data_IF_741095935292
#
_entry.id   IF_741095935292
#
_cell.length_a   1.000
_cell.length_b   1.000
_cell.length_c   1.000
_cell.angle_alpha   90.00
_cell.angle_beta   90.00
_cell.angle_gamma   90.00
#
_symmetry.space_group_name_H-M   'P 1'
#
loop_
_entity.id
_entity.type
_entity.pdbx_description
1 polymer ?
#
# COMPACT_ATOMS: atom_id res chain seq x y z
N UNK A 1 16.74 -7.50 -6.64
CA UNK A 1 16.34 -8.91 -6.21
C UNK A 1 14.98 -8.84 -6.49
N UNK A 2 14.47 -9.40 -7.47
CA UNK A 2 13.08 -9.47 -7.90
C UNK A 2 12.32 -10.29 -7.66
N UNK A 3 11.46 -10.43 -6.93
CA UNK A 3 10.45 -11.14 -6.41
C UNK A 3 9.47 -10.18 -6.97
N UNK A 4 9.46 -10.25 -8.03
CA UNK A 4 8.11 -9.28 -9.01
C UNK A 4 6.68 -9.95 -8.28
N UNK A 5 5.38 -9.35 -8.47
CA UNK A 5 4.55 -10.07 -8.41
C UNK A 5 3.72 -11.54 -8.69
N UNK A 6 4.37 -12.12 -9.88
CA UNK A 6 4.75 -13.36 -10.38
C UNK A 6 5.22 -14.16 -9.34
N UNK A 7 6.18 -13.63 -8.62
CA UNK A 7 7.28 -14.60 -7.30
C UNK A 7 6.35 -14.82 -6.30
N UNK A 8 5.41 -13.45 -5.74
CA UNK A 8 4.31 -13.60 -4.78
C UNK A 8 3.43 -14.65 -5.37
N UNK A 9 2.77 -14.78 -6.54
CA UNK A 9 1.75 -15.59 -6.43
C UNK A 9 2.39 -17.38 -6.54
N UNK A 10 3.81 -17.41 -6.67
CA UNK A 10 3.67 -19.07 -6.89
C UNK A 10 4.43 -19.19 -5.66
N UNK A 11 5.15 -18.20 -4.57
CA UNK A 11 4.97 -18.39 -3.64
C UNK A 11 3.98 -18.78 -2.68
N UNK A 12 3.05 -18.11 -3.09
CA UNK A 12 1.52 -18.08 -2.28
C UNK A 12 1.12 -19.70 -2.73
N UNK A 13 0.98 -20.37 -3.80
CA UNK A 13 0.47 -21.27 -4.44
C UNK A 13 1.08 -22.25 -3.83
N UNK A 14 2.83 -22.38 -3.76
CA UNK A 14 3.10 -23.36 -3.44
C UNK A 14 3.01 -23.43 -1.72
N UNK A 15 2.95 -22.46 -0.69
CA UNK A 15 2.85 -22.58 0.44
C UNK A 15 1.38 -22.91 0.94
N UNK A 16 0.07 -22.40 0.53
CA UNK A 16 -1.19 -23.28 0.37
C UNK A 16 -0.59 -24.92 0.31
N UNK A 17 -0.09 -25.23 -0.44
CA UNK A 17 -0.27 -26.78 -1.07
C UNK A 17 0.33 -27.62 0.53
N UNK A 18 1.62 -26.98 0.96
CA UNK A 18 2.37 -27.68 2.07
C UNK A 18 1.85 -27.21 3.57
N UNK A 19 0.67 -26.13 3.44
CA UNK A 19 0.09 -25.90 5.06
C UNK A 19 -1.62 -25.91 5.29
N UNK A 20 -1.74 -25.76 6.26
CA UNK A 20 -3.35 -25.93 6.34
C UNK A 20 -3.59 -24.34 6.38
N UNK A 21 -4.39 -24.23 5.66
CA UNK A 21 -4.46 -22.85 4.95
C UNK A 21 -5.19 -21.69 6.06
N UNK A 22 -5.50 -22.18 7.64
CA UNK A 22 -5.23 -21.85 8.33
C UNK A 22 -3.66 -21.18 9.30
N UNK A 23 -2.79 -21.83 9.12
CA UNK A 23 -1.40 -22.02 9.36
C UNK A 23 -0.90 -21.02 8.36
N UNK A 24 -1.14 -21.15 7.21
CA UNK A 24 -0.87 -20.49 5.79
C UNK A 24 -1.57 -18.95 6.11
N UNK A 25 -2.76 -18.58 6.92
CA UNK A 25 -2.80 -17.39 6.97
C UNK A 25 -2.28 -16.53 7.85
N UNK A 26 -1.84 -17.51 9.20
CA UNK A 26 -1.10 -16.70 10.01
C UNK A 26 0.14 -16.22 9.48
N UNK A 27 0.97 -17.35 8.72
CA UNK A 27 2.34 -16.89 7.95
C UNK A 27 2.66 -15.80 6.92
N UNK A 28 1.28 -15.33 6.49
CA UNK A 28 1.10 -14.55 5.43
C UNK A 28 0.87 -12.97 6.50
N UNK A 29 0.16 -13.12 7.05
CA UNK A 29 0.13 -12.06 8.44
C UNK A 29 0.95 -11.41 8.78
N UNK A 30 2.21 -12.30 8.91
CA UNK A 30 3.36 -12.04 9.74
C UNK A 30 4.45 -11.60 8.57
N UNK A 31 4.61 -11.93 7.56
CA UNK A 31 5.04 -11.81 6.71
C UNK A 31 4.93 -10.20 6.13
N UNK A 32 3.37 -10.07 5.88
CA UNK A 32 2.99 -8.73 5.92
C UNK A 32 3.19 -7.63 6.81
N UNK A 33 2.91 -8.32 8.27
CA UNK A 33 3.76 -7.11 9.25
C UNK A 33 4.65 -6.56 9.11
N UNK A 34 5.82 -8.00 9.09
CA UNK A 34 7.29 -7.25 8.53
C UNK A 34 7.15 -6.44 7.50
N UNK A 35 7.17 -6.77 6.42
CA UNK A 35 6.60 -5.79 5.02
C UNK A 35 6.17 -4.25 5.91
N UNK A 36 5.58 -4.44 6.55
CA UNK A 36 4.38 -2.88 6.46
C UNK A 36 5.50 -1.97 7.70
N UNK A 37 6.41 -3.16 8.68
CA UNK A 37 7.42 -1.94 9.72
C UNK A 37 8.44 -1.32 8.56
N UNK A 38 8.57 -1.81 7.46
CA UNK A 38 9.36 -1.75 6.54
C UNK A 38 8.89 -0.60 5.71
N UNK A 39 7.85 -0.30 5.02
CA UNK A 39 7.03 0.33 4.09
C UNK A 39 6.55 1.26 4.31
N UNK A 40 6.29 1.71 5.90
CA UNK A 40 5.07 2.25 6.96
C UNK A 40 5.97 3.51 7.23
N UNK A 41 5.52 4.68 7.14
CA UNK A 41 5.75 5.83 7.78
C UNK A 41 5.22 6.50 8.77
N UNK A 42 4.75 6.05 9.74
CA UNK A 42 3.97 6.71 11.18
C UNK A 42 4.93 8.18 11.75
N UNK A 43 3.64 9.06 12.46
CA UNK A 43 4.44 10.11 12.46
C UNK A 43 5.03 10.14 13.95
N UNK A 44 4.98 9.04 14.19
CA UNK A 44 4.74 8.96 15.69
C UNK A 44 6.35 7.95 16.66
N UNK A 45 6.52 6.96 15.13
CA UNK A 45 7.45 6.17 14.88
C UNK A 45 9.07 6.63 15.17
N UNK A 46 9.41 6.97 15.88
CA UNK A 46 11.05 7.10 15.94
C UNK A 46 12.11 5.69 16.49
N UNK A 47 11.29 4.94 16.77
CA UNK A 47 12.09 3.72 17.11
C UNK A 47 11.16 2.46 16.50
N UNK A 48 11.40 2.21 15.75
CA UNK A 48 10.97 0.96 14.92
C UNK A 48 12.03 -0.49 15.99
N UNK A 49 11.28 -1.32 16.52
CA UNK A 49 11.91 -2.01 17.61
C UNK A 49 11.03 -3.35 16.95
N UNK A 50 12.36 -4.00 16.12
CA UNK A 50 11.79 -5.43 15.64
C UNK A 50 11.26 -6.46 17.28
N UNK A 51 10.75 -7.25 16.99
CA UNK A 51 10.25 -7.49 17.62
C UNK A 51 11.06 -8.41 18.51
N UNK A 52 11.84 -8.83 19.71
CA UNK A 52 13.09 -9.32 19.96
C UNK A 52 13.00 -10.86 20.22
N UNK A 53 11.68 -11.38 20.07
CA UNK A 53 11.62 -12.06 20.32
C UNK A 53 11.47 -13.34 18.79
N UNK A 54 11.57 -12.47 17.68
CA UNK A 54 10.56 -12.86 16.30
C UNK A 54 9.10 -12.41 16.13
N UNK A 55 8.83 -12.18 14.83
CA UNK A 55 7.68 -12.07 14.94
C UNK A 55 6.35 -13.21 15.00
N UNK A 56 7.01 -14.55 14.85
CA UNK A 56 5.44 -15.29 15.17
C UNK A 56 5.69 -15.41 16.37
N UNK A 57 6.29 -15.04 17.72
CA UNK A 57 6.09 -15.27 19.00
C UNK A 57 5.02 -13.84 19.39
N UNK A 58 5.29 -12.72 18.94
CA UNK A 58 4.65 -11.37 18.76
C UNK A 58 3.73 -11.76 17.79
N UNK A 59 3.03 -12.28 16.80
CA UNK A 59 1.75 -12.79 16.70
C UNK A 59 1.02 -13.34 17.10
N UNK A 60 1.25 -14.72 18.36
CA UNK A 60 0.90 -15.29 19.09
C UNK A 60 -0.18 -14.34 20.33
N UNK A 61 0.74 -13.39 20.48
CA UNK A 61 0.45 -12.03 21.62
C UNK A 61 -0.52 -11.38 21.49
N UNK A 62 -0.26 -11.01 20.16
CA UNK A 62 -1.35 -10.01 19.32
C UNK A 62 -1.28 -10.04 17.79
N UNK A 63 -2.48 -11.01 17.79
CA UNK A 63 -3.34 -11.15 16.06
C UNK A 63 -3.56 -10.38 15.43
N UNK A 64 -4.28 -9.61 16.60
CA UNK A 64 -5.27 -8.56 15.96
C UNK A 64 -4.10 -7.25 15.54
N UNK A 65 -3.43 -6.69 16.15
CA UNK A 65 -2.17 -5.90 15.55
C UNK A 65 -1.78 -6.12 14.68
N UNK A 66 -0.91 -7.68 14.19
CA UNK A 66 -0.75 -8.52 13.24
C UNK A 66 -0.82 -7.89 12.17
N UNK A 67 -2.77 -8.05 12.40
CA UNK A 67 -3.71 -7.93 11.11
C UNK A 67 -3.93 -6.74 10.35
N UNK A 68 -3.98 -5.99 11.62
CA UNK A 68 -4.34 -4.41 11.50
C UNK A 68 -3.50 -4.04 10.49
N UNK A 69 -2.00 -4.52 10.81
CA UNK A 69 -0.45 -3.81 9.90
C UNK A 69 -0.44 -4.59 8.82
N UNK A 70 -1.02 -5.97 8.64
CA UNK A 70 -0.88 -6.56 7.27
C UNK A 70 -1.94 -5.88 6.53
N UNK A 71 -2.78 -5.42 6.47
CA UNK A 71 -3.48 -4.27 5.91
C UNK A 71 -2.67 -3.53 5.87
N UNK A 72 -2.36 -2.16 6.29
CA UNK A 72 -1.04 -1.52 5.56
C UNK A 72 -0.50 -1.52 4.59
N UNK A 73 -0.05 -3.45 4.85
CA UNK A 73 0.92 -4.19 3.51
C UNK A 73 0.27 -4.15 2.33
N UNK A 74 -0.70 -4.19 2.72
CA UNK A 74 -2.07 -4.79 1.13
C UNK A 74 -1.99 -3.90 0.62
N UNK A 75 -2.60 -2.43 1.52
CA UNK A 75 -2.61 -1.26 0.58
C UNK A 75 -1.52 -0.44 -0.33
N UNK A 76 -0.53 -0.70 0.26
CA UNK A 76 1.05 -0.52 0.03
C UNK A 76 1.18 -1.07 -1.33
N UNK A 77 0.78 -2.39 -1.50
CA UNK A 77 0.91 -3.42 -2.76
C UNK A 77 -0.10 -3.23 -3.43
N UNK A 78 -1.27 -2.95 -3.38
CA UNK A 78 -2.36 -2.15 -4.00
C UNK A 78 -2.16 -1.09 -4.63
N UNK A 79 -1.72 -0.07 -4.30
CA UNK A 79 -1.21 1.50 -4.83
C UNK A 79 0.06 0.90 -5.43
N UNK A 80 0.97 0.50 -5.09
CA UNK A 80 2.07 0.10 -6.40
C UNK A 80 1.63 -0.24 -7.36
N UNK A 81 0.39 -1.05 -7.34
CA UNK A 81 0.79 -2.02 -8.54
C UNK A 81 -0.79 -1.19 -9.25
N UNK A 82 -1.80 -0.12 -8.85
CA UNK A 82 -2.53 0.45 -9.30
C UNK A 82 -1.41 1.61 -9.79
N UNK A 83 0.02 2.25 -9.14
CA UNK A 83 0.51 3.79 -9.91
C UNK A 83 1.56 2.67 -11.32
N UNK A 84 1.83 1.35 -10.91
CA UNK A 84 2.20 0.74 -12.81
C UNK A 84 1.67 1.10 -13.24
N UNK A 85 0.15 0.19 -12.87
CA UNK A 85 -0.85 0.02 -14.38
C UNK A 85 -1.12 1.58 -14.70
N UNK A 86 -0.96 2.93 -13.70
CA UNK A 86 -1.55 3.86 -14.25
C UNK A 86 -0.23 4.70 -15.29
N UNK A 87 1.37 4.92 -14.46
CA UNK A 87 2.06 4.75 -15.59
C UNK A 87 2.41 4.17 -16.78
N UNK A 88 2.14 3.12 -17.31
CA UNK A 88 2.37 2.38 -18.27
C UNK A 88 0.96 2.68 -19.47
N UNK A 89 -0.33 2.58 -18.83
CA UNK A 89 -1.88 2.82 -19.54
C UNK A 89 -2.47 3.91 -18.98
N UNK A 90 -2.16 4.61 -18.04
CA UNK A 90 -2.99 5.89 -17.85
C UNK A 90 -2.80 7.07 -18.91
N UNK A 91 -3.65 8.01 -18.78
CA UNK A 91 -3.05 9.18 -19.25
C UNK A 91 -2.21 9.37 -18.53
N UNK A 92 -1.24 10.75 -19.53
CA UNK A 92 -0.54 11.55 -19.03
C UNK A 92 -0.45 12.67 -18.56
N UNK A 93 0.02 13.69 -17.82
CA UNK A 93 0.12 15.22 -17.77
C UNK A 93 -0.66 15.23 -16.29
N UNK A 94 -1.34 16.09 -15.82
CA UNK A 94 -1.73 16.96 -14.83
C UNK A 94 -3.25 16.52 -14.13
N UNK A 95 -3.53 16.16 -13.45
CA UNK A 95 -4.92 15.52 -12.72
C UNK A 95 -5.04 14.68 -11.72
N UNK A 96 -5.99 14.62 -11.04
CA UNK A 96 -6.82 14.27 -10.07
C UNK A 96 -7.37 13.34 -10.29
N UNK A 97 -7.65 12.10 -9.96
CA UNK A 97 -9.08 10.81 -10.18
C UNK A 97 -9.05 10.08 -9.18
N UNK A 98 -10.51 9.28 -8.80
CA UNK A 98 -10.96 8.17 -8.09
C UNK A 98 -10.02 7.09 -9.60
N UNK A 99 -9.36 6.09 -8.53
CA UNK A 99 -8.76 5.08 -9.44
C UNK A 99 -9.96 4.34 -10.05
N UNK A 100 -11.35 4.08 -9.82
CA UNK A 100 -12.57 3.83 -10.71
C UNK A 100 -12.77 4.80 -12.32
N UNK A 101 -12.41 5.56 -11.67
CA UNK A 101 -12.81 6.59 -12.97
C UNK A 101 -11.40 6.55 -14.19
N UNK A 102 -10.56 6.14 -13.69
CA UNK A 102 -9.60 5.90 -14.87
C UNK A 102 -9.81 4.20 -15.83
N UNK A 103 -10.71 4.65 -16.35
CA UNK A 103 -11.24 3.38 -17.44
C UNK A 103 -10.10 3.01 -18.32
N UNK A 104 -8.94 3.60 -18.76
CA UNK A 104 -7.92 2.63 -19.42
C UNK A 104 -7.06 2.04 -18.62
N UNK A 105 -7.20 2.17 -17.40
CA UNK A 105 -6.07 1.07 -16.42
C UNK A 105 -6.80 -0.18 -15.34
N UNK A 106 -6.97 -1.66 -16.30
CA UNK A 106 -7.08 -2.23 -15.76
C UNK A 106 -6.64 -3.35 -14.74
N UNK A 107 -6.77 -3.19 -13.42
CA UNK A 107 -6.40 -3.10 -12.36
C UNK A 107 -7.32 -3.98 -11.18
N UNK A 108 -6.98 -4.86 -10.48
CA UNK A 108 -7.67 -5.16 -9.55
C UNK A 108 -7.83 -4.74 -8.59
N UNK A 109 -6.38 -3.36 -8.38
CA UNK A 109 -5.68 -2.84 -7.19
C UNK A 109 -6.32 -1.94 -7.05
N UNK A 110 -7.97 -1.59 -7.20
CA UNK A 110 -8.06 0.11 -7.11
C UNK A 110 -9.09 0.65 -5.90
N UNK A 111 -8.66 -0.43 -5.03
CA UNK A 111 -8.93 -0.55 -3.86
C UNK A 111 -8.10 -0.75 -2.11
N UNK A 112 -8.19 0.05 -1.61
CA UNK A 112 -7.35 -0.53 -0.47
C UNK A 112 -7.69 -1.76 0.50
N UNK A 113 -6.90 -2.11 1.40
CA UNK A 113 -7.17 -3.45 2.28
C UNK A 113 -8.45 -3.25 2.92
N UNK A 114 -9.39 -1.83 3.09
CA UNK A 114 -10.52 -2.03 3.89
C UNK A 114 -11.61 -1.40 2.50
N UNK A 115 -11.65 -1.75 1.41
CA UNK A 115 -12.32 -1.63 0.23
C UNK A 115 -12.44 -0.19 -0.31
N UNK A 116 -11.95 0.72 0.48
CA UNK A 116 -11.76 2.53 -0.47
C UNK A 116 -11.26 2.07 -1.86
N UNK A 117 -12.24 2.96 -2.36
CA UNK A 117 -10.99 3.38 -3.56
C UNK A 117 -10.43 4.08 -3.54
N UNK A 118 -9.15 4.41 -4.27
CA UNK A 118 -7.88 5.06 -4.04
C UNK A 118 -8.32 6.40 -4.76
N UNK A 119 -7.74 7.43 -4.03
CA UNK A 119 -7.64 8.70 -5.30
C UNK A 119 -5.52 8.74 -5.65
N UNK A 120 -5.80 8.79 -7.25
CA UNK A 120 -4.55 8.82 -7.99
C UNK A 120 -4.82 10.48 -8.80
N UNK A 121 -3.33 11.31 -7.51
CA UNK A 121 -3.04 12.12 -8.17
C UNK A 121 -1.72 12.50 -9.00
N UNK A 122 -2.02 12.41 -10.17
CA UNK A 122 -0.64 12.92 -11.30
C UNK A 122 0.22 13.96 -11.21
N UNK A 123 1.47 13.98 -11.34
CA UNK A 123 1.94 15.42 -11.45
C UNK A 123 2.92 15.19 -12.39
N UNK A 124 3.38 15.14 -13.91
CA UNK A 124 4.19 14.95 -15.10
C UNK A 124 4.27 13.44 -14.50
N UNK A 125 5.34 13.57 -14.43
CA UNK A 125 6.41 11.98 -13.68
C UNK A 125 5.59 11.61 -12.78
N UNK A 126 5.39 12.12 -11.81
CA UNK A 126 4.85 11.71 -10.36
C UNK A 126 3.63 11.41 -9.89
N UNK A 127 3.36 10.44 -9.41
CA UNK A 127 2.18 10.04 -9.12
C UNK A 127 2.10 9.58 -7.65
N UNK A 128 0.78 10.03 -7.12
CA UNK A 128 0.64 10.21 -5.35
C UNK A 128 -0.74 9.01 -5.65
N UNK A 129 -0.59 8.09 -4.85
CA UNK A 129 -1.76 7.12 -4.52
C UNK A 129 -2.35 7.69 -3.01
N UNK A 130 -3.59 8.15 -2.85
CA UNK A 130 -3.68 8.46 -1.56
C UNK A 130 -5.07 7.19 -1.54
N UNK A 131 -4.83 6.68 -0.60
CA UNK A 131 -5.52 5.81 0.61
C UNK A 131 -6.80 6.24 1.49
N UNK A 132 -8.61 6.13 2.25
CA UNK A 132 -8.98 7.08 3.49
C UNK A 132 -8.03 6.73 4.19
N UNK A 133 -7.64 5.05 4.59
CA UNK A 133 -7.15 4.37 5.67
C UNK A 133 -8.51 3.62 6.55
N UNK A 134 -7.40 3.26 7.71
CA UNK A 134 -8.01 2.30 8.96
C UNK A 134 -9.69 3.67 9.67
N UNK A 135 -9.06 4.85 9.58
CA UNK A 135 -9.32 6.01 10.29
C UNK A 135 -10.39 7.05 9.82
N UNK A 136 -10.83 6.70 8.25
CA UNK A 136 -11.50 7.85 7.65
C UNK A 136 -13.19 7.01 8.03
N UNK A 137 -13.83 7.76 8.27
CA UNK A 137 -15.70 7.28 8.05
C UNK A 137 -15.93 7.33 6.96
N UNK A 138 -15.15 7.83 5.80
CA UNK A 138 -15.77 7.84 4.46
C UNK A 138 -14.53 8.86 3.16
N UNK A 139 -14.76 7.70 1.76
CA UNK A 139 -13.89 8.05 1.23
C UNK A 139 -13.73 8.94 0.90
N UNK A 140 -12.31 9.65 0.60
CA UNK A 140 -12.27 11.11 0.54
C UNK A 140 -12.26 11.27 -1.11
N UNK A 141 -12.76 12.78 -1.04
CA UNK A 141 -13.07 13.24 -2.18
C UNK A 141 -11.39 13.41 -3.18
N UNK A 142 -11.62 13.02 -4.02
CA UNK A 142 -10.24 13.41 -4.47
C UNK A 142 -10.30 14.52 -5.76
N UNK A 143 -11.06 15.33 -5.49
CA UNK A 143 -11.16 16.32 -6.35
C UNK A 143 -10.23 17.56 -5.25
N UNK A 144 -10.56 17.27 -3.89
CA UNK A 144 -9.88 18.30 -2.84
C UNK A 144 -8.20 18.35 -2.40
N UNK A 145 -7.81 16.81 -2.94
CA UNK A 145 -6.85 16.80 -3.19
C UNK A 145 -5.83 17.59 -4.03
N UNK A 146 -5.35 18.93 -3.89
CA UNK A 146 -4.47 19.71 -4.42
C UNK A 146 -2.97 20.17 -3.67
N UNK A 147 -2.30 18.74 -4.56
CA UNK A 147 -0.64 18.54 -4.08
C UNK A 147 0.03 19.75 -4.83
N UNK A 148 1.24 20.32 -5.10
CA UNK A 148 2.18 20.20 -6.43
C UNK A 148 3.14 19.42 -6.35
N UNK A 149 3.65 19.39 -7.73
CA UNK A 149 4.60 18.65 -8.06
C UNK A 149 5.72 18.27 -6.96
N UNK A 150 6.25 19.66 -6.61
CA UNK A 150 7.45 19.95 -5.66
C UNK A 150 7.04 19.51 -4.11
N UNK A 151 5.95 19.14 -3.84
CA UNK A 151 5.44 18.91 -2.26
C UNK A 151 5.93 17.55 -2.48
N UNK A 152 5.25 16.72 -3.82
CA UNK A 152 5.52 15.54 -3.76
C UNK A 152 6.93 14.50 -3.73
N UNK A 153 7.71 15.57 -4.80
CA UNK A 153 8.93 15.47 -4.84
C UNK A 153 9.83 15.31 -3.59
N UNK A 154 9.50 15.71 -2.33
CA UNK A 154 10.09 15.93 -1.25
C UNK A 154 9.81 14.67 -0.55
N UNK A 155 8.96 14.00 -0.66
CA UNK A 155 7.99 12.94 0.36
C UNK A 155 8.62 11.95 -0.14
N UNK A 156 9.14 10.69 0.88
CA UNK A 156 10.20 9.16 0.56
C UNK A 156 9.38 8.72 -0.69
N UNK A 157 9.61 8.11 -1.99
CA UNK A 157 9.39 7.42 -2.56
C UNK A 157 8.79 6.08 -2.23
N UNK A 158 7.94 5.91 -2.51
CA UNK A 158 7.89 3.65 -2.77
C UNK A 158 7.33 3.43 -1.36
N UNK A 159 7.30 4.55 -0.02
CA UNK A 159 6.82 4.71 1.09
C UNK A 159 5.39 4.69 1.53
N UNK A 160 4.54 3.96 2.32
CA UNK A 160 3.30 4.93 2.76
C UNK A 160 3.27 5.30 3.92
N UNK A 161 2.98 6.93 3.78
CA UNK A 161 3.22 7.48 4.41
C UNK A 161 1.69 8.11 5.79
N UNK A 162 1.44 8.12 6.45
CA UNK A 162 0.70 8.51 7.55
C UNK A 162 0.28 9.56 7.44
N UNK A 163 -0.90 10.41 7.36
CA UNK A 163 -0.88 11.58 7.47
C UNK A 163 -1.32 11.73 8.62
N UNK A 164 -1.66 13.19 9.28
CA UNK A 164 -2.45 13.81 10.78
C UNK A 164 -4.20 13.27 10.31
N UNK A 165 -4.60 13.27 9.61
CA UNK A 165 -5.89 12.39 9.63
C UNK A 165 -6.43 11.27 9.17
N UNK A 166 -5.21 10.26 9.22
CA UNK A 166 -5.16 9.02 9.24
C UNK A 166 -5.35 8.34 7.45
N UNK A 167 -5.29 9.24 7.04
CA UNK A 167 -5.47 9.24 5.50
C UNK A 167 -3.78 8.63 5.44
N UNK A 168 -3.59 7.59 3.84
CA UNK A 168 -2.80 6.99 3.66
C UNK A 168 -2.18 7.39 2.14
N UNK A 169 -0.82 7.84 2.08
CA UNK A 169 -0.13 8.29 0.63
C UNK A 169 1.06 8.10 0.10
N UNK A 170 1.16 7.25 -0.58
CA UNK A 170 2.19 6.73 -1.70
C UNK A 170 2.46 7.48 -2.88
N UNK A 171 3.64 7.92 -2.72
CA UNK A 171 4.38 8.86 -3.39
C UNK A 171 5.45 7.83 -4.38
N UNK A 172 5.44 7.48 -6.18
CA UNK A 172 6.08 7.21 -6.63
C UNK A 172 6.25 8.15 -8.20
N UNK A 173 7.51 7.23 -9.11
CA UNK A 173 7.79 8.07 -9.97
C UNK A 173 7.81 7.19 -11.05
N UNK A 174 7.66 7.78 -12.85
CA UNK A 174 8.07 6.86 -13.78
C UNK A 174 9.46 6.55 -13.77
N UNK A 175 10.09 5.03 -13.58
CA UNK A 175 11.14 4.58 -13.68
C UNK A 175 11.49 5.07 -15.62
N UNK A 176 12.58 5.17 -15.64
CA UNK A 176 13.28 5.80 -16.91
C UNK A 176 14.29 4.60 -17.25
#
# INVERSE_FOLDING_TARGET
MFLGVGGWFFLQHSLQLAFSPTAFKAVETVFKKAVSDIVVLRRQDQTRTLPPNGYAVAYEKDPAGFQADAKLADTWMSAISLAEAVFNHGPDGNWVRRADDIRTVTTDHRTDAWGHPFCVLRREHVLAVVSAGPAAPTVPNCKDISIKASELAQLPHRKLLETPGGALLLVTEKAY
#
